data_IF_554585182801
#
_entry.id   IF_554585182801
#
_cell.length_a   1.000
_cell.length_b   1.000
_cell.length_c   1.000
_cell.angle_alpha   90.00
_cell.angle_beta   90.00
_cell.angle_gamma   90.00
#
_symmetry.space_group_name_H-M   'P 1'
#
loop_
_entity.id
_entity.type
_entity.pdbx_description
1 polymer ?
#
# COMPACT_ATOMS: atom_id res chain seq x y z
N UNK A 1 7.32 9.02 0.54
CA UNK A 1 6.12 10.05 -0.03
C UNK A 1 6.43 11.06 0.95
N UNK A 2 5.88 12.03 0.79
CA UNK A 2 5.91 13.09 1.32
C UNK A 2 4.45 14.24 1.26
N UNK A 3 3.94 14.36 2.11
CA UNK A 3 2.19 14.91 1.94
C UNK A 3 2.78 15.79 3.02
N UNK A 4 1.57 17.15 2.66
CA UNK A 4 1.79 18.22 2.81
C UNK A 4 0.79 17.97 4.15
N UNK A 5 0.43 17.70 5.39
CA UNK A 5 -0.26 17.68 6.27
C UNK A 5 -1.60 19.06 6.25
N UNK A 6 -0.78 20.74 6.35
CA UNK A 6 -1.96 21.38 6.19
C UNK A 6 -3.15 21.41 5.11
N UNK A 7 -2.38 21.12 3.93
CA UNK A 7 -2.87 20.73 2.50
C UNK A 7 -4.15 19.42 2.74
N UNK A 8 -3.23 18.60 3.37
CA UNK A 8 -4.28 17.56 3.75
C UNK A 8 -5.56 17.88 4.77
N UNK A 9 -5.51 18.54 5.35
CA UNK A 9 -6.35 18.91 6.39
C UNK A 9 -7.28 19.71 5.93
N UNK A 10 -7.19 20.97 5.05
CA UNK A 10 -7.52 21.80 4.16
C UNK A 10 -8.75 21.00 3.28
N UNK A 11 -8.63 20.06 2.59
CA UNK A 11 -9.16 19.17 1.79
C UNK A 11 -10.22 18.63 2.26
N UNK A 12 -9.84 18.23 3.39
CA UNK A 12 -10.63 16.98 4.36
C UNK A 12 -12.00 18.15 4.66
N UNK A 13 -11.51 18.85 5.66
CA UNK A 13 -12.69 19.95 5.76
C UNK A 13 -13.61 20.10 4.71
N UNK A 14 -12.78 20.50 3.59
CA UNK A 14 -13.56 21.30 2.41
C UNK A 14 -14.42 20.02 1.75
N UNK A 15 -14.04 18.60 1.73
CA UNK A 15 -14.81 17.62 1.15
C UNK A 15 -15.38 16.22 1.72
N UNK A 16 -15.87 16.44 2.66
CA UNK A 16 -16.49 15.51 2.81
C UNK A 16 -18.16 15.06 1.87
N UNK A 17 -17.78 14.25 1.11
CA UNK A 17 -18.08 13.53 0.11
C UNK A 17 -19.04 12.45 0.09
N UNK A 18 -20.14 12.73 -0.36
CA UNK A 18 -21.55 11.29 -0.41
C UNK A 18 -20.50 10.03 -0.74
N UNK A 19 -20.31 8.98 0.08
CA UNK A 19 -20.03 7.94 -0.48
C UNK A 19 -20.90 6.86 -1.36
N UNK A 20 -20.39 7.05 -2.80
CA UNK A 20 -21.01 7.06 -4.04
C UNK A 20 -20.51 5.84 -4.69
N UNK A 21 -19.69 4.82 -4.15
CA UNK A 21 -19.20 3.62 -4.53
C UNK A 21 -19.85 2.60 -4.62
N UNK A 22 -20.82 2.31 -5.54
CA UNK A 22 -21.60 1.51 -5.74
C UNK A 22 -21.12 0.47 -6.05
N UNK A 23 -20.31 -0.91 -5.55
CA UNK A 23 -19.66 -2.00 -5.71
C UNK A 23 -21.07 -3.15 -5.69
N UNK A 24 -21.90 -2.51 -5.96
CA UNK A 24 -22.97 -3.80 -6.44
C UNK A 24 -22.68 -4.57 -7.77
N UNK A 25 -21.76 -6.02 -7.22
CA UNK A 25 -21.61 -6.89 -8.39
C UNK A 25 -22.89 -7.49 -8.38
N UNK A 26 -23.05 -8.17 -9.69
CA UNK A 26 -23.98 -9.56 -9.19
C UNK A 26 -23.12 -10.41 -8.70
N UNK A 27 -24.11 -11.43 -8.04
CA UNK A 27 -23.71 -12.87 -7.03
C UNK A 27 -22.71 -13.52 -8.08
N UNK A 28 -22.82 -13.55 -9.24
CA UNK A 28 -21.72 -14.50 -9.78
C UNK A 28 -20.72 -13.71 -9.98
N UNK A 29 -20.46 -12.92 -10.14
CA UNK A 29 -19.03 -11.74 -10.31
C UNK A 29 -18.70 -11.80 -9.04
N UNK A 30 -19.44 -12.00 -7.57
CA UNK A 30 -18.97 -11.88 -6.30
C UNK A 30 -18.11 -13.33 -5.96
N UNK A 31 -19.20 -14.18 -6.42
CA UNK A 31 -18.42 -15.22 -6.41
C UNK A 31 -16.95 -15.39 -6.83
N UNK A 32 -16.88 -15.34 -8.46
CA UNK A 32 -15.96 -15.01 -9.51
C UNK A 32 -14.57 -14.43 -8.83
N UNK A 33 -14.88 -13.07 -8.04
CA UNK A 33 -13.78 -12.55 -8.05
C UNK A 33 -13.24 -12.95 -6.36
N UNK A 34 -14.17 -13.33 -5.49
CA UNK A 34 -14.10 -14.19 -4.26
C UNK A 34 -12.65 -15.76 -4.50
N UNK A 35 -13.11 -16.14 -5.69
CA UNK A 35 -12.57 -17.49 -6.04
C UNK A 35 -11.02 -16.89 -6.35
N UNK A 36 -10.83 -15.53 -7.49
CA UNK A 36 -9.71 -15.14 -7.96
C UNK A 36 -8.79 -14.86 -7.07
N UNK A 37 -9.45 -14.12 -5.96
CA UNK A 37 -8.52 -13.70 -4.51
C UNK A 37 -8.25 -14.75 -3.55
N UNK A 38 -9.39 -15.87 -3.54
CA UNK A 38 -8.21 -16.91 -2.73
C UNK A 38 -7.18 -17.77 -3.82
N UNK A 39 -7.30 -17.55 -5.19
CA UNK A 39 -6.17 -18.47 -5.89
C UNK A 39 -5.21 -17.62 -5.38
N UNK A 40 -4.86 -16.40 -5.70
CA UNK A 40 -3.56 -15.40 -5.03
C UNK A 40 -3.43 -15.37 -3.95
N UNK A 41 -3.89 -15.46 -2.73
CA UNK A 41 -3.74 -15.70 -1.51
C UNK A 41 -2.90 -17.08 -1.11
N UNK A 42 -3.66 -18.14 -1.80
CA UNK A 42 -2.73 -19.10 -1.64
C UNK A 42 -1.93 -19.72 -2.36
N UNK A 43 -1.43 -18.49 -3.22
CA UNK A 43 0.24 -18.67 -4.04
C UNK A 43 1.24 -18.37 -2.80
N UNK A 44 0.67 -17.41 -2.21
CA UNK A 44 1.98 -16.75 -1.10
C UNK A 44 2.77 -18.07 0.07
N UNK A 45 4.02 -17.73 0.37
CA UNK A 45 4.75 -18.42 0.67
C UNK A 45 5.54 -17.50 1.30
N UNK A 46 6.28 -17.88 2.18
CA UNK A 46 7.03 -17.46 3.21
C UNK A 46 8.63 -17.63 2.28
N UNK A 47 9.13 -16.76 2.20
CA UNK A 47 10.66 -17.16 1.11
C UNK A 47 11.76 -16.15 1.89
N UNK A 48 12.66 -17.05 2.16
CA UNK A 48 13.80 -16.49 3.13
C UNK A 48 14.99 -16.31 2.26
N UNK A 49 15.12 -17.19 1.00
CA UNK A 49 16.14 -16.75 0.21
C UNK A 49 15.77 -15.90 -0.87
N UNK A 50 16.59 -15.07 -1.32
CA UNK A 50 16.09 -14.13 -2.28
C UNK A 50 17.56 -13.68 -3.48
N UNK A 51 16.77 -13.54 -4.73
CA UNK A 51 17.89 -13.13 -5.73
C UNK A 51 18.54 -11.94 -5.51
N UNK A 52 19.82 -12.21 -6.41
CA UNK A 52 20.61 -10.20 -6.27
C UNK A 52 20.06 -9.50 -7.89
N UNK A 53 18.39 -9.88 -8.33
CA UNK A 53 17.49 -9.14 -9.38
C UNK A 53 17.55 -8.02 -8.73
N UNK A 54 17.54 -6.42 -9.46
CA UNK A 54 17.16 -5.21 -8.67
C UNK A 54 15.86 -5.60 -8.98
N UNK A 55 14.92 -4.84 -8.00
CA UNK A 55 13.30 -4.60 -8.19
C UNK A 55 13.06 -2.93 -8.93
N UNK A 56 12.29 -3.11 -9.69
CA UNK A 56 11.83 -1.94 -10.36
C UNK A 56 11.69 -0.87 -9.53
N UNK A 57 11.90 0.38 -9.38
CA UNK A 57 11.32 1.61 -8.55
C UNK A 57 9.83 0.96 -8.28
N UNK A 58 9.08 0.93 -9.47
CA UNK A 58 7.69 1.21 -9.55
C UNK A 58 7.05 0.20 -8.68
N UNK A 59 7.55 -0.95 -8.75
CA UNK A 59 7.17 -1.76 -7.55
C UNK A 59 7.07 -1.47 -6.34
N UNK A 60 8.20 -0.78 -5.87
CA UNK A 60 8.18 -0.63 -4.62
C UNK A 60 7.24 0.83 -4.25
N UNK A 61 7.29 1.79 -5.41
CA UNK A 61 6.13 2.79 -5.43
C UNK A 61 5.01 2.25 -4.73
N UNK A 62 4.70 0.98 -5.66
CA UNK A 62 3.01 0.71 -5.27
C UNK A 62 2.52 0.00 -4.50
N UNK A 63 4.25 -0.69 -4.29
CA UNK A 63 3.47 -1.12 -2.50
C UNK A 63 3.39 -0.44 -1.66
N UNK A 64 4.21 0.71 -1.57
CA UNK A 64 3.87 2.11 -0.96
C UNK A 64 2.53 2.94 -0.90
N UNK A 65 2.15 2.50 -2.06
CA UNK A 65 1.03 3.01 -2.29
C UNK A 65 -0.52 1.86 -1.68
N UNK A 66 0.01 0.75 -1.97
CA UNK A 66 -0.69 0.09 -1.39
C UNK A 66 -1.03 0.03 0.25
N UNK A 67 0.01 0.22 0.35
CA UNK A 67 0.19 0.32 2.36
C UNK A 67 -0.42 1.80 3.07
N UNK A 68 -0.24 2.45 1.99
CA UNK A 68 -0.62 3.64 2.39
C UNK A 68 -2.25 4.06 2.17
N UNK A 69 -2.73 2.99 1.64
CA UNK A 69 -4.28 3.22 2.24
C UNK A 69 -5.15 2.58 2.91
N UNK A 70 -4.24 1.83 3.99
CA UNK A 70 -4.60 1.46 5.57
C UNK A 70 -5.44 2.59 6.03
N UNK A 71 -6.82 2.17 6.67
CA UNK A 71 -7.10 3.32 7.65
C UNK A 71 -6.91 3.81 8.77
N UNK A 72 -6.59 5.10 9.14
CA UNK A 72 -6.09 5.82 10.26
C UNK A 72 -7.05 6.63 11.13
N UNK A 73 -6.79 6.74 11.96
CA UNK A 73 -7.80 7.90 13.34
C UNK A 73 -7.86 9.20 12.05
N UNK A 74 -9.33 10.02 12.06
CA UNK A 74 -9.74 10.85 11.47
C UNK A 74 -8.91 11.04 10.06
N UNK A 75 -8.27 9.75 9.74
CA UNK A 75 -7.75 10.22 8.14
C UNK A 75 -6.36 10.98 7.89
N UNK A 76 -6.10 10.88 9.30
CA UNK A 76 -4.80 11.90 9.56
C UNK A 76 -3.39 11.03 8.66
N UNK A 77 -3.78 10.14 8.44
CA UNK A 77 -2.37 9.35 7.08
C UNK A 77 -0.90 9.34 7.98
N UNK A 78 -0.63 9.29 9.29
CA UNK A 78 0.74 9.78 10.18
C UNK A 78 1.56 8.73 9.71
N UNK A 79 1.88 7.78 8.91
CA UNK A 79 2.71 7.04 8.52
C UNK A 79 3.93 7.53 7.27
N UNK A 80 5.13 7.64 7.46
CA UNK A 80 6.20 8.24 6.81
C UNK A 80 7.47 6.95 6.34
N UNK A 81 7.18 7.30 4.77
CA UNK A 81 7.67 6.16 4.04
C UNK A 81 9.23 6.14 3.68
N UNK A 82 10.15 5.68 4.16
CA UNK A 82 11.87 5.65 3.83
C UNK A 82 12.24 4.65 2.32
N UNK A 83 12.63 5.09 1.35
CA UNK A 83 13.02 4.00 0.35
C UNK A 83 14.60 4.19 0.71
N UNK A 84 15.32 2.74 0.84
CA UNK A 84 16.60 2.87 1.46
C UNK A 84 17.24 2.06 -0.14
N UNK A 85 17.93 2.72 -0.73
CA UNK A 85 18.47 1.75 -2.15
C UNK A 85 19.88 1.68 -1.69
N UNK A 86 20.63 2.45 -0.86
CA UNK A 86 22.16 2.10 -1.14
C UNK A 86 22.80 1.45 0.09
N UNK A 87 23.42 0.59 -0.80
CA UNK A 87 23.90 -0.50 -0.08
C UNK A 87 24.94 -0.58 1.12
N UNK A 88 25.45 0.78 1.53
CA UNK A 88 26.27 1.14 2.63
C UNK A 88 24.77 1.09 3.97
N UNK A 89 24.28 2.30 3.39
CA UNK A 89 23.05 2.26 4.89
C UNK A 89 22.31 1.17 4.99
N UNK A 90 22.00 0.51 4.15
CA UNK A 90 21.19 -0.65 3.98
C UNK A 90 22.15 -1.87 5.46
N UNK A 91 23.67 -1.74 5.47
CA UNK A 91 24.49 -2.39 5.90
C UNK A 91 24.15 -1.62 7.71
N UNK A 92 23.94 -0.88 7.48
CA UNK A 92 24.33 -0.07 8.88
C UNK A 92 22.72 -0.03 9.43
N UNK A 93 21.25 -0.22 8.76
CA UNK A 93 20.60 -0.82 9.29
C UNK A 93 20.62 -2.23 9.94
N UNK A 94 21.07 -2.89 9.15
CA UNK A 94 21.10 -4.17 9.70
C UNK A 94 21.87 -4.38 10.87
N UNK A 95 23.15 -3.76 11.07
CA UNK A 95 23.64 -4.26 11.76
C UNK A 95 23.45 -2.89 13.04
N UNK A 96 22.94 -1.74 12.83
CA UNK A 96 21.92 -1.40 14.26
C UNK A 96 21.36 -1.92 14.98
#
# INVERSE_FOLDING_TARGET
MAYKKREYKSKLLKKFVKYNQELKLPKEKMIESSAVFFDQLKKRRTIRDYSTKDVPIEIIENSIKAAATAPSGANQQPWHFVVVGNKDVKKEIREG
#
